data_IF_430832072456
#
_entry.id   IF_430832072456
#
_cell.length_a   1.000
_cell.length_b   1.000
_cell.length_c   1.000
_cell.angle_alpha   90.00
_cell.angle_beta   90.00
_cell.angle_gamma   90.00
#
_symmetry.space_group_name_H-M   'P 1'
#
loop_
_entity.id
_entity.type
_entity.pdbx_description
1 polymer ?
#
# COMPACT_ATOMS: atom_id res chain seq x y z
N UNK A 1 12.41 -25.43 -14.33
CA UNK A 1 11.42 -25.47 -13.14
C UNK A 1 11.13 -24.64 -11.78
N UNK A 2 10.70 -23.40 -12.55
CA UNK A 2 10.60 -22.44 -11.70
C UNK A 2 9.90 -21.66 -12.05
N UNK A 3 8.61 -21.51 -11.55
CA UNK A 3 7.20 -21.25 -11.47
C UNK A 3 6.58 -20.97 -10.24
N UNK A 4 6.81 -22.14 -9.01
CA UNK A 4 6.21 -22.26 -8.05
C UNK A 4 6.17 -21.19 -6.76
N UNK A 5 7.48 -20.09 -6.84
CA UNK A 5 7.34 -19.83 -5.66
C UNK A 5 6.56 -18.08 -5.87
N UNK A 6 6.49 -17.71 -6.94
CA UNK A 6 5.40 -16.67 -7.43
C UNK A 6 4.21 -16.78 -6.94
N UNK A 7 3.58 -17.74 -7.01
CA UNK A 7 2.68 -17.96 -6.64
C UNK A 7 2.16 -18.02 -4.52
N UNK A 8 2.66 -18.57 -4.45
CA UNK A 8 2.68 -18.08 -2.75
C UNK A 8 3.35 -16.84 -1.81
N UNK A 9 4.22 -16.16 -2.80
CA UNK A 9 4.35 -14.75 -2.44
C UNK A 9 3.37 -14.33 -2.54
N UNK A 10 2.53 -14.01 -3.43
CA UNK A 10 1.13 -13.01 -3.40
C UNK A 10 0.32 -13.18 -2.48
N UNK A 11 -0.12 -14.24 -2.11
CA UNK A 11 -0.80 -14.61 -0.68
C UNK A 11 -0.49 -14.02 0.58
N UNK A 12 0.70 -13.91 0.57
CA UNK A 12 0.99 -13.67 1.70
C UNK A 12 1.27 -12.03 1.78
N UNK A 13 1.23 -11.15 0.52
CA UNK A 13 1.23 -10.18 0.47
C UNK A 13 -0.20 -9.35 0.53
N UNK A 14 -1.12 -9.93 0.26
CA UNK A 14 -2.59 -9.85 0.19
C UNK A 14 -2.84 -9.29 1.46
N UNK A 15 -2.55 -11.04 2.35
CA UNK A 15 -2.91 -11.37 3.79
C UNK A 15 -2.46 -9.66 4.04
N UNK A 16 -1.02 -9.54 3.99
CA UNK A 16 -0.38 -8.35 4.53
C UNK A 16 -0.93 -6.96 4.60
N UNK A 17 -1.60 -6.41 3.27
CA UNK A 17 -2.05 -5.49 2.95
C UNK A 17 -3.51 -5.60 3.26
N UNK A 18 -4.54 -6.44 3.47
CA UNK A 18 -5.64 -6.97 4.05
C UNK A 18 -5.63 -6.10 5.69
N UNK A 19 -4.18 -6.91 6.20
CA UNK A 19 -4.35 -6.37 7.83
C UNK A 19 -3.54 -5.13 8.18
N UNK A 20 -2.74 -4.31 7.12
CA UNK A 20 -2.51 -3.39 7.48
C UNK A 20 -3.59 -2.27 7.15
N UNK A 21 -3.66 -2.31 5.26
CA UNK A 21 -5.11 -1.11 5.33
C UNK A 21 -5.77 -1.20 5.98
N UNK A 22 -6.91 -2.35 5.93
CA UNK A 22 -7.66 -2.83 7.09
C UNK A 22 -7.59 -2.33 8.43
N UNK A 23 -6.77 -2.48 8.83
CA UNK A 23 -6.08 -1.49 10.57
C UNK A 23 -6.21 0.12 10.36
N UNK A 24 -6.44 0.72 9.14
CA UNK A 24 -6.28 2.05 9.16
C UNK A 24 -7.26 2.66 8.39
N UNK A 25 -8.09 1.72 8.06
CA UNK A 25 -9.62 1.95 7.67
C UNK A 25 -10.78 1.70 8.61
N UNK A 26 -11.48 1.99 8.65
CA UNK A 26 -12.97 1.88 9.48
C UNK A 26 -14.05 1.06 8.29
N UNK A 27 -13.83 1.50 7.15
CA UNK A 27 -14.62 0.88 5.86
C UNK A 27 -14.43 -0.45 5.93
N UNK A 28 -15.65 -1.43 5.70
CA UNK A 28 -15.42 -2.71 5.43
C UNK A 28 -15.33 -3.53 4.00
N UNK A 29 -15.56 -2.23 3.01
CA UNK A 29 -15.08 -2.29 1.69
C UNK A 29 -14.12 -1.07 1.24
N UNK A 30 -12.76 -1.30 1.48
CA UNK A 30 -12.06 -0.16 1.09
C UNK A 30 -11.10 0.23 -0.40
N UNK A 31 -11.65 1.03 -0.84
CA UNK A 31 -11.63 2.01 -1.70
C UNK A 31 -10.29 1.80 -2.63
N UNK A 32 -9.53 1.53 -3.44
CA UNK A 32 -7.85 1.68 -3.88
C UNK A 32 -7.40 2.37 -5.38
N UNK A 33 -7.10 2.84 -5.13
CA UNK A 33 -6.32 3.27 -6.70
C UNK A 33 -4.98 2.31 -6.81
N UNK A 34 -5.03 1.65 -7.24
CA UNK A 34 -3.77 0.17 -7.58
C UNK A 34 -3.29 0.47 -8.48
N UNK A 35 -1.72 0.57 -9.13
CA UNK A 35 -1.33 0.27 -10.25
C UNK A 35 -1.51 -0.79 -10.79
N UNK A 36 -0.91 -1.37 -12.26
CA UNK A 36 -1.21 -2.41 -12.80
C UNK A 36 -0.99 -3.76 -12.30
N UNK A 37 0.42 -3.56 -11.29
CA UNK A 37 0.80 -4.92 -10.53
C UNK A 37 -0.10 -5.28 -9.13
N UNK A 38 0.06 -3.80 -8.70
CA UNK A 38 -0.58 -4.00 -6.99
C UNK A 38 -2.27 -4.41 -7.16
N UNK A 39 -2.93 -4.06 -8.41
CA UNK A 39 -4.33 -4.36 -8.80
C UNK A 39 -4.63 -6.02 -8.88
N UNK A 40 -3.94 -6.43 -9.63
CA UNK A 40 -4.08 -8.28 -9.72
C UNK A 40 -3.40 -8.54 -8.23
N UNK A 41 -3.07 -7.82 -7.48
CA UNK A 41 -2.93 -9.07 -5.89
C UNK A 41 -4.32 -8.27 -5.11
N UNK A 42 -4.64 -7.25 -5.44
CA UNK A 42 -6.03 -6.69 -4.44
C UNK A 42 -7.28 -6.77 -4.85
N UNK A 43 -7.39 -7.13 -6.12
CA UNK A 43 -8.52 -8.05 -6.38
C UNK A 43 -8.92 -8.95 -5.96
N UNK A 44 -8.33 -10.09 -5.26
CA UNK A 44 -8.24 -11.18 -5.32
C UNK A 44 -8.60 -11.41 -3.66
N UNK A 45 -8.83 -10.42 -2.76
CA UNK A 45 -9.69 -10.03 -2.07
C UNK A 45 -11.20 -9.33 -2.07
N UNK A 46 -12.25 -9.45 -1.28
CA UNK A 46 -13.09 -8.38 -1.08
C UNK A 46 -13.39 -7.78 -0.37
N UNK A 47 -12.29 -7.51 0.34
CA UNK A 47 -11.85 -6.37 1.24
C UNK A 47 -11.55 -4.83 0.44
N UNK A 48 -11.10 -5.19 -0.62
CA UNK A 48 -10.83 -4.41 -1.66
C UNK A 48 -11.78 -4.02 -3.07
N UNK A 49 -12.04 -2.50 -2.76
CA UNK A 49 -12.42 -2.25 -3.95
C UNK A 49 -11.25 -1.52 -5.02
N UNK A 50 -11.43 -2.22 -5.89
CA UNK A 50 -9.94 -1.50 -6.66
C UNK A 50 -9.89 -0.70 -7.93
N UNK A 51 -9.92 0.49 -8.32
CA UNK A 51 -10.59 1.58 -8.33
C UNK A 51 -9.09 1.75 -9.92
N UNK A 52 -9.69 1.72 -11.13
CA UNK A 52 -8.32 2.34 -12.24
C UNK A 52 -8.45 4.03 -12.39
N UNK A 53 -9.25 4.49 -12.10
CA UNK A 53 -9.09 6.13 -11.65
C UNK A 53 -9.35 6.84 -10.19
N UNK A 54 -8.59 7.91 -10.48
CA UNK A 54 -8.52 8.70 -8.82
C UNK A 54 -10.03 9.20 -8.70
N UNK A 55 -10.65 9.06 -7.57
CA UNK A 55 -11.63 9.56 -7.21
C UNK A 55 -11.78 10.20 -5.45
N UNK A 56 -12.76 11.06 -5.45
CA UNK A 56 -13.06 11.38 -3.80
C UNK A 56 -12.75 9.94 -2.89
N UNK A 57 -13.91 9.02 -3.50
CA UNK A 57 -13.88 8.01 -2.60
C UNK A 57 -12.94 7.12 -2.05
N UNK A 58 -11.92 6.94 -3.36
CA UNK A 58 -10.50 6.53 -3.13
C UNK A 58 -9.43 6.42 -1.66
N UNK A 59 -9.60 5.69 -0.70
CA UNK A 59 -9.06 5.86 0.75
C UNK A 59 -7.56 5.72 0.42
N UNK A 60 -7.46 4.87 -0.33
CA UNK A 60 -5.69 4.71 -0.79
C UNK A 60 -4.87 4.44 -1.69
N UNK A 61 -3.84 5.09 -1.97
CA UNK A 61 -3.43 4.57 -3.51
C UNK A 61 -2.25 2.91 -2.86
N UNK A 62 -1.91 2.14 -3.78
CA UNK A 62 -1.45 0.74 -3.35
C UNK A 62 -0.29 0.79 -4.98
N UNK A 63 0.96 1.58 -4.95
CA UNK A 63 2.11 1.12 -6.02
C UNK A 63 3.12 1.85 -5.62
N UNK A 64 3.49 1.33 -7.28
CA UNK A 64 5.27 1.81 -7.56
C UNK A 64 5.68 2.70 -8.66
N UNK A 65 4.60 2.86 -9.82
CA UNK A 65 4.54 3.37 -10.77
C UNK A 65 3.00 4.29 -11.29
N UNK A 66 2.65 5.19 -10.58
CA UNK A 66 1.90 6.22 -11.13
C UNK A 66 2.05 7.52 -11.95
N UNK A 67 1.77 7.46 -13.45
CA UNK A 67 1.81 8.50 -13.96
C UNK A 67 1.62 9.47 -13.03
N UNK A 68 0.96 10.95 -14.31
CA UNK A 68 0.73 12.25 -13.38
C UNK A 68 -0.41 12.13 -12.87
N UNK A 69 0.01 11.62 -11.37
CA UNK A 69 -1.22 11.58 -10.49
C UNK A 69 -2.25 12.88 -10.15
N UNK A 70 -3.35 13.18 -10.55
CA UNK A 70 -4.09 14.35 -10.13
C UNK A 70 -4.01 15.22 -9.02
N UNK A 71 -4.31 16.23 -8.45
CA UNK A 71 -4.22 16.96 -7.54
C UNK A 71 -4.84 16.36 -6.36
N UNK A 72 -5.91 16.05 -6.59
CA UNK A 72 -6.67 14.74 -5.68
C UNK A 72 -6.40 13.75 -5.43
N UNK A 73 -5.26 12.96 -5.95
CA UNK A 73 -4.51 11.92 -5.36
C UNK A 73 -3.40 11.87 -4.64
N UNK A 74 -2.66 13.29 -5.00
CA UNK A 74 -1.39 13.36 -4.38
C UNK A 74 -1.40 13.90 -2.57
N UNK A 75 -3.09 14.23 -2.69
CA UNK A 75 -3.64 14.15 -1.01
C UNK A 75 -4.15 13.06 -0.24
N UNK A 76 -4.06 12.21 -1.16
CA UNK A 76 -4.39 10.28 -0.29
C UNK A 76 -3.45 9.78 -0.09
N UNK A 77 -3.49 9.23 1.10
CA UNK A 77 -2.31 8.15 1.36
C UNK A 77 -1.58 6.97 0.47
N UNK A 78 -0.03 7.05 -0.02
CA UNK A 78 0.11 6.04 -0.50
C UNK A 78 0.83 5.04 0.51
N UNK A 79 0.23 3.73 -0.09
CA UNK A 79 1.37 2.49 0.15
C UNK A 79 1.95 1.53 -0.74
N UNK A 80 3.55 2.02 -0.84
CA UNK A 80 4.46 1.71 -1.90
C UNK A 80 4.47 0.18 -2.12
N UNK A 81 5.08 -0.12 -2.95
CA UNK A 81 5.27 -1.69 -3.35
C UNK A 81 7.41 -1.60 -3.72
N UNK A 82 7.75 -0.05 -3.61
CA UNK A 82 8.83 -0.55 -4.16
C UNK A 82 9.79 0.44 -3.12
N UNK A 83 11.01 0.39 -2.79
CA UNK A 83 11.93 1.40 -1.97
C UNK A 83 11.94 2.63 -3.00
N UNK A 84 12.31 2.39 -4.48
CA UNK A 84 12.14 3.79 -5.32
C UNK A 84 10.76 4.42 -5.56
N UNK A 85 9.92 3.89 -5.22
CA UNK A 85 8.47 4.76 -4.31
C UNK A 85 8.02 5.27 -3.53
N UNK A 86 8.40 4.39 -2.50
CA UNK A 86 8.70 5.04 -1.37
C UNK A 86 9.34 6.24 -0.66
N UNK A 87 10.27 6.58 -1.88
CA UNK A 87 10.75 8.17 -1.50
C UNK A 87 10.63 8.83 -2.60
N UNK A 88 10.06 8.69 -3.18
CA UNK A 88 9.52 9.54 -4.39
C UNK A 88 8.41 9.81 -4.79
N UNK A 89 7.15 9.13 -3.84
CA UNK A 89 6.10 9.85 -3.76
C UNK A 89 6.05 11.11 -2.25
N UNK A 90 5.69 12.08 -1.70
CA UNK A 90 5.28 12.48 -1.23
C UNK A 90 4.31 12.63 -0.04
N UNK A 91 3.59 11.69 -0.83
CA UNK A 91 2.46 11.02 0.17
C UNK A 91 2.78 9.44 0.35
N UNK A 92 3.69 9.17 0.21
CA UNK A 92 4.12 7.25 0.70
C UNK A 92 4.05 7.66 2.16
N UNK A 93 2.65 6.89 3.24
CA UNK A 93 2.92 6.53 4.66
C UNK A 93 3.78 5.33 4.68
N UNK A 94 3.76 4.13 3.66
CA UNK A 94 4.29 3.14 4.63
C UNK A 94 5.11 2.91 2.58
N UNK A 95 5.47 1.26 3.15
CA UNK A 95 6.14 0.56 1.73
C UNK A 95 6.48 -0.75 2.29
N UNK A 96 6.31 -2.06 1.57
CA UNK A 96 6.22 -3.47 1.62
C UNK A 96 7.06 -3.34 0.36
N UNK A 97 8.37 -4.22 0.21
CA UNK A 97 9.49 -4.12 -0.73
C UNK A 97 10.06 -5.55 -0.27
N UNK A 98 10.69 -6.17 -1.04
CA UNK A 98 12.07 -7.36 -0.79
C UNK A 98 13.48 -6.55 -1.66
N UNK A 99 14.36 -6.94 -0.32
CA UNK A 99 15.78 -6.43 -0.69
C UNK A 99 16.95 -7.00 -0.08
N UNK A 100 17.47 -8.20 -1.46
CA UNK A 100 18.55 -8.96 -1.18
C UNK A 100 17.58 -9.87 -0.63
N UNK A 101 16.38 -10.33 -0.91
CA UNK A 101 15.85 -11.54 -0.74
C UNK A 101 15.29 -11.13 1.09
N UNK A 102 15.08 -10.23 1.98
CA UNK A 102 14.34 -10.24 2.86
C UNK A 102 12.91 -9.32 2.80
N UNK A 103 12.39 -9.38 3.19
CA UNK A 103 11.11 -8.77 2.84
C UNK A 103 11.19 -7.13 4.19
N UNK A 104 10.86 -6.23 3.61
CA UNK A 104 11.11 -4.86 4.55
C UNK A 104 9.85 -4.31 4.54
N UNK A 105 9.57 -4.04 5.78
CA UNK A 105 8.15 -3.06 5.43
C UNK A 105 8.77 -1.77 6.68
N UNK A 106 8.79 -0.91 6.12
CA UNK A 106 8.72 1.12 6.87
C UNK A 106 7.30 1.75 6.91
N UNK A 107 7.05 2.42 7.52
CA UNK A 107 6.14 3.31 7.83
C UNK A 107 7.08 5.03 8.16
N UNK A 108 6.52 5.86 7.29
CA UNK A 108 6.77 7.14 7.52
C UNK A 108 5.94 8.11 8.70
N UNK A 109 6.60 8.41 9.68
CA UNK A 109 6.14 9.10 10.90
C UNK A 109 5.25 10.32 10.16
N UNK A 110 6.07 11.16 9.70
CA UNK A 110 5.63 12.50 9.35
C UNK A 110 4.40 12.13 8.63
N UNK A 111 4.34 11.45 7.68
CA UNK A 111 3.16 11.28 6.71
C UNK A 111 1.95 10.54 6.90
N UNK A 112 2.14 9.38 8.34
CA UNK A 112 1.45 9.15 9.10
C UNK A 112 0.42 10.00 9.81
N UNK A 113 1.08 11.04 10.72
CA UNK A 113 0.57 12.25 10.84
C UNK A 113 -0.50 12.61 10.29
N UNK A 114 0.39 13.33 9.32
CA UNK A 114 -0.47 14.25 8.58
C UNK A 114 -1.78 13.75 7.86
N UNK A 115 -1.83 12.26 7.52
CA UNK A 115 -2.88 11.71 7.68
C UNK A 115 -3.55 11.04 8.35
N UNK A 116 -3.58 11.62 9.70
CA UNK A 116 -3.67 11.12 10.97
C UNK A 116 -4.51 9.45 11.00
N UNK A 117 -2.99 8.58 10.49
CA UNK A 117 -3.07 7.15 10.69
C UNK A 117 -2.67 6.60 11.47
N UNK A 118 -3.70 5.87 12.82
CA UNK A 118 -2.66 5.18 13.98
C UNK A 118 -2.31 3.85 13.46
N UNK A 119 -1.47 3.58 13.51
CA UNK A 119 -0.80 2.23 13.43
C UNK A 119 -1.13 1.32 14.55
N UNK A 120 -1.48 0.13 14.46
CA UNK A 120 -1.66 -0.64 15.90
C UNK A 120 -0.16 -1.05 16.26
N UNK A 121 0.20 -1.01 17.61
CA UNK A 121 1.17 -1.30 18.47
C UNK A 121 2.26 -2.43 17.85
N UNK A 122 2.06 -3.55 16.73
CA UNK A 122 2.72 -4.65 16.35
C UNK A 122 3.23 -3.58 15.17
N UNK A 123 2.90 -2.81 14.89
CA UNK A 123 3.69 -2.35 13.47
C UNK A 123 4.06 -0.81 13.75
N UNK A 124 4.12 -0.33 15.23
CA UNK A 124 5.04 0.74 15.23
C UNK A 124 6.57 0.56 15.55
N UNK A 125 7.25 -0.80 15.25
CA UNK A 125 8.34 -0.91 15.39
C UNK A 125 8.87 -1.20 13.90
N UNK A 126 8.17 -0.57 12.75
CA UNK A 126 8.37 -0.63 11.95
C UNK A 126 8.32 1.17 11.50
N UNK A 127 7.98 1.70 11.58
CA UNK A 127 8.14 3.36 11.63
C UNK A 127 9.69 3.69 11.52
N UNK A 128 10.19 4.44 10.64
CA UNK A 128 11.32 4.77 10.17
C UNK A 128 11.71 5.88 11.37
N UNK A 129 12.79 5.78 11.95
CA UNK A 129 13.41 7.03 12.52
C UNK A 129 13.19 8.76 12.18
#
# INVERSE_FOLDING_TARGET
MIFVISLYGQDYTLKLYEKILGSLSDSSSIVVYADGASSQILQKSSKFEVVHFCSEDVEFLVGSSFGTLSPLCKNKPLFATTHRAYHKYSNAFGAFYWTKGRPQLHFNRAILERFELHLPANLQRFIDE
#
